data_IF_175721209538
#
_entry.id   IF_175721209538
#
_cell.length_a   1.000
_cell.length_b   1.000
_cell.length_c   1.000
_cell.angle_alpha   90.00
_cell.angle_beta   90.00
_cell.angle_gamma   90.00
#
_symmetry.space_group_name_H-M   'P 1'
#
loop_
_entity.id
_entity.type
_entity.pdbx_description
1 polymer ?
#
# COMPACT_ATOMS: atom_id res chain seq x y z
N UNK A 1 6.12 12.64 -0.95
CA UNK A 1 7.03 12.14 -2.09
C UNK A 1 8.06 11.13 -1.23
N UNK A 2 9.00 9.93 -1.73
CA UNK A 2 9.37 9.25 -0.85
C UNK A 2 10.81 9.87 -1.09
N UNK A 3 11.23 10.37 -0.05
CA UNK A 3 12.37 10.58 0.73
C UNK A 3 13.52 9.73 0.75
N UNK A 4 13.00 8.60 1.21
CA UNK A 4 13.75 7.29 1.20
C UNK A 4 15.30 7.29 -0.14
N UNK A 5 14.65 7.18 -1.11
CA UNK A 5 15.71 7.61 -2.23
C UNK A 5 16.63 8.05 -2.13
N UNK A 6 16.34 9.67 -1.66
CA UNK A 6 17.22 10.96 -1.97
C UNK A 6 18.18 10.69 -0.69
N UNK A 7 17.92 10.47 0.90
CA UNK A 7 18.38 10.42 2.02
C UNK A 7 19.15 9.24 2.06
N UNK A 8 19.05 7.89 0.74
CA UNK A 8 19.63 6.79 1.01
C UNK A 8 19.60 5.76 2.51
N UNK A 9 18.22 6.03 2.74
CA UNK A 9 17.73 5.00 3.84
C UNK A 9 17.34 3.24 2.97
N UNK A 10 18.00 2.57 4.24
CA UNK A 10 18.09 1.38 3.39
C UNK A 10 16.22 0.84 3.70
N UNK A 11 15.60 1.29 4.61
CA UNK A 11 14.57 0.71 5.51
C UNK A 11 13.97 1.44 5.95
N UNK A 12 12.74 1.39 5.99
CA UNK A 12 11.59 3.24 6.91
C UNK A 12 10.50 2.11 7.53
N UNK A 13 9.74 2.32 8.19
CA UNK A 13 8.63 2.38 8.72
C UNK A 13 7.49 3.54 8.32
N UNK A 14 6.74 3.45 7.85
CA UNK A 14 5.34 4.04 7.17
C UNK A 14 3.91 3.58 8.18
N UNK A 15 2.88 4.87 8.82
CA UNK A 15 2.08 4.58 9.43
C UNK A 15 1.29 5.60 9.08
N UNK A 16 0.08 5.31 9.29
CA UNK A 16 -0.85 6.14 8.98
C UNK A 16 -0.98 7.10 10.58
N UNK A 17 -1.84 7.89 10.58
CA UNK A 17 -1.90 8.91 11.60
C UNK A 17 -2.70 8.49 12.54
N UNK A 18 -3.73 7.28 12.28
CA UNK A 18 -5.05 6.83 13.26
C UNK A 18 -4.86 5.69 13.09
N UNK A 19 -3.58 4.77 13.42
CA UNK A 19 -3.22 3.54 13.46
C UNK A 19 -3.62 3.38 15.16
N UNK A 20 -3.86 2.10 15.76
CA UNK A 20 -3.52 1.41 17.10
C UNK A 20 -2.54 1.15 17.14
N UNK A 21 -1.58 0.67 17.86
CA UNK A 21 -0.53 -0.67 18.35
C UNK A 21 -1.13 -1.14 18.93
N UNK A 22 -0.52 -2.55 18.33
CA UNK A 22 -0.76 -3.71 19.45
C UNK A 22 0.14 -3.58 21.00
N UNK A 23 0.34 -4.32 22.07
CA UNK A 23 0.98 -4.16 23.18
C UNK A 23 2.28 -4.65 22.53
N UNK A 24 3.23 -4.16 23.33
CA UNK A 24 4.56 -4.92 23.02
C UNK A 24 4.76 -4.33 21.60
N UNK A 25 4.38 -3.41 20.83
CA UNK A 25 4.46 -3.13 19.50
C UNK A 25 5.85 -3.01 18.86
N UNK A 26 6.99 -2.23 19.95
CA UNK A 26 9.01 -2.24 19.67
C UNK A 26 8.84 -3.64 19.34
N UNK A 27 8.87 -4.24 20.18
CA UNK A 27 9.04 -5.98 20.66
C UNK A 27 8.89 -6.67 19.78
N UNK A 28 7.63 -6.77 18.92
CA UNK A 28 6.76 -7.21 18.07
C UNK A 28 7.72 -7.56 17.01
N UNK A 29 7.84 -5.66 16.34
CA UNK A 29 8.18 -5.22 15.23
C UNK A 29 9.94 -5.62 14.94
N UNK A 30 10.50 -5.87 16.36
CA UNK A 30 11.88 -5.53 16.12
C UNK A 30 11.87 -7.63 15.71
N UNK A 31 10.86 -8.42 16.19
CA UNK A 31 10.81 -9.85 15.84
C UNK A 31 10.62 -10.18 14.51
N UNK A 32 9.91 -9.26 13.95
CA UNK A 32 9.67 -9.15 12.39
C UNK A 32 11.32 -8.97 11.69
N UNK A 33 11.67 -8.00 11.98
CA UNK A 33 13.15 -7.82 11.20
C UNK A 33 13.66 -8.43 11.74
N UNK A 34 14.11 -8.77 13.05
CA UNK A 34 14.95 -10.20 13.38
C UNK A 34 14.59 -11.35 12.52
N UNK A 35 13.65 -11.50 12.23
CA UNK A 35 13.14 -13.00 10.97
C UNK A 35 13.60 -12.47 9.71
N UNK A 36 13.09 -11.03 8.97
CA UNK A 36 13.59 -10.93 8.04
C UNK A 36 15.15 -11.05 7.59
N UNK A 37 15.78 -10.49 8.80
CA UNK A 37 17.47 -10.71 8.71
C UNK A 37 17.78 -12.11 8.85
N UNK A 38 17.29 -13.23 9.21
CA UNK A 38 17.76 -14.93 9.94
C UNK A 38 17.25 -15.55 8.29
N UNK A 39 15.87 -15.11 8.12
CA UNK A 39 15.38 -16.26 6.60
C UNK A 39 16.33 -15.45 5.46
N UNK A 40 17.04 -14.38 5.45
CA UNK A 40 17.95 -13.05 4.45
C UNK A 40 17.54 -13.65 2.92
N UNK A 41 16.08 -13.32 2.99
CA UNK A 41 15.17 -13.63 1.70
C UNK A 41 14.98 -11.72 1.22
N UNK A 42 14.98 -11.49 0.13
CA UNK A 42 14.30 -10.15 -0.62
C UNK A 42 13.05 -9.86 0.45
N UNK A 43 12.84 -8.53 0.66
CA UNK A 43 11.68 -8.37 0.76
C UNK A 43 11.41 -6.85 0.09
N UNK A 44 10.79 -5.94 -0.10
CA UNK A 44 10.02 -4.78 -0.61
C UNK A 44 9.72 -3.98 0.02
N UNK A 45 8.26 -4.75 0.52
CA UNK A 45 7.51 -4.45 1.01
C UNK A 45 6.82 -5.19 2.15
N UNK A 46 6.54 -4.72 3.81
CA UNK A 46 5.89 -5.59 5.03
C UNK A 46 5.52 -5.24 5.08
N UNK A 47 3.60 -5.60 4.84
CA UNK A 47 2.61 -5.10 5.66
C UNK A 47 2.92 -5.15 7.29
N UNK A 48 2.25 -4.53 8.00
CA UNK A 48 2.42 -4.94 9.83
C UNK A 48 1.15 -3.91 9.97
N UNK A 49 0.04 -3.42 9.45
CA UNK A 49 -1.32 -3.23 9.62
C UNK A 49 -2.12 -3.25 7.90
N UNK A 50 -2.77 -3.53 7.64
CA UNK A 50 -3.68 -4.01 6.94
C UNK A 50 -5.49 -4.31 7.06
N UNK A 51 -5.87 -4.86 5.93
CA UNK A 51 -7.48 -5.85 6.01
C UNK A 51 -7.01 -6.59 4.81
N UNK A 52 -7.12 -7.40 5.17
CA UNK A 52 -7.00 -8.58 3.97
C UNK A 52 -8.09 -8.96 3.26
N UNK A 53 -8.41 -9.07 1.84
CA UNK A 53 -9.51 -9.01 1.45
C UNK A 53 -9.85 -10.97 1.19
N UNK A 54 -8.90 -11.21 0.55
CA UNK A 54 -8.60 -12.64 0.32
C UNK A 54 -7.65 -13.65 1.07
N UNK A 55 -8.42 -13.89 2.00
CA UNK A 55 -7.00 -14.99 3.09
C UNK A 55 -6.44 -16.14 2.77
N UNK A 56 -7.64 -17.06 1.66
CA UNK A 56 -7.37 -17.85 0.56
C UNK A 56 -6.64 -17.51 0.16
N UNK A 57 -5.65 -16.78 -0.64
CA UNK A 57 -4.60 -16.47 -1.18
C UNK A 57 -3.33 -16.13 -0.36
N UNK A 58 -3.16 -16.33 1.03
CA UNK A 58 -1.89 -16.37 1.65
C UNK A 58 -1.24 -17.51 1.61
N UNK A 59 0.24 -17.31 1.63
CA UNK A 59 0.81 -18.30 2.21
C UNK A 59 2.26 -18.12 3.20
N UNK A 60 2.34 -18.99 3.86
CA UNK A 60 3.06 -19.38 5.33
C UNK A 60 4.77 -18.83 4.26
N UNK A 61 5.45 -17.82 4.59
CA UNK A 61 7.19 -18.14 3.89
C UNK A 61 7.80 -19.00 4.72
N UNK A 62 8.14 -20.10 4.20
CA UNK A 62 9.07 -21.44 4.10
C UNK A 62 9.81 -20.58 5.42
N UNK A 63 10.27 -21.77 6.73
CA UNK A 63 10.50 -21.90 7.29
C UNK A 63 10.40 -19.97 8.21
N UNK A 64 9.63 -19.54 8.08
CA UNK A 64 9.03 -18.30 8.83
C UNK A 64 8.09 -18.37 9.39
N UNK A 65 7.89 -17.83 10.86
CA UNK A 65 6.61 -17.96 12.17
C UNK A 65 5.83 -16.56 12.35
N UNK A 66 6.67 -15.61 11.05
CA UNK A 66 5.94 -13.93 11.62
C UNK A 66 5.21 -14.08 10.33
N UNK A 67 5.98 -14.36 9.17
CA UNK A 67 5.94 -13.79 7.85
C UNK A 67 5.18 -14.56 6.60
N UNK A 68 3.79 -13.85 5.93
CA UNK A 68 3.05 -14.51 5.03
C UNK A 68 3.38 -14.10 3.46
N UNK A 69 3.01 -14.29 2.71
CA UNK A 69 3.00 -13.96 1.22
C UNK A 69 1.83 -12.88 1.07
N UNK A 70 1.60 -11.79 1.02
CA UNK A 70 -0.36 -11.36 1.12
C UNK A 70 -0.91 -11.37 -0.16
N UNK A 71 -2.20 -11.55 0.08
CA UNK A 71 -3.47 -11.35 -1.47
C UNK A 71 -3.41 -9.43 -1.57
N UNK A 72 -4.81 -9.65 -2.05
CA UNK A 72 -5.28 -8.71 -2.14
C UNK A 72 -5.46 -7.75 -1.07
N UNK A 73 -5.14 -6.52 -0.99
CA UNK A 73 -5.17 -5.77 0.47
C UNK A 73 -5.95 -4.51 0.24
N UNK A 74 -6.89 -4.35 1.20
CA UNK A 74 -7.23 -2.95 1.56
C UNK A 74 -6.51 -2.16 2.86
N UNK A 75 -6.77 -1.19 3.33
CA UNK A 75 -6.33 0.21 4.15
C UNK A 75 -4.87 -0.46 4.73
N UNK A 76 -3.73 0.77 4.09
CA UNK A 76 -2.50 0.66 4.25
C UNK A 76 -2.13 1.59 5.44
N UNK A 77 -2.72 0.56 6.74
CA UNK A 77 -2.58 1.49 7.88
C UNK A 77 -0.90 1.71 8.05
N UNK A 78 -0.05 0.47 7.89
CA UNK A 78 1.21 0.68 7.95
C UNK A 78 2.30 -0.59 7.00
N UNK A 79 3.29 -0.03 6.93
CA UNK A 79 3.62 -1.06 6.39
C UNK A 79 5.79 -0.57 6.33
N UNK A 80 6.56 -1.61 6.55
CA UNK A 80 8.11 -1.64 6.29
C UNK A 80 8.27 -1.04 4.84
N UNK A 81 9.09 -0.67 4.07
CA UNK A 81 9.57 -0.29 3.01
C UNK A 81 10.86 -0.13 2.88
N UNK A 82 11.28 -0.95 1.69
CA UNK A 82 12.96 -0.68 1.89
C UNK A 82 13.45 0.12 0.96
N UNK A 83 14.55 0.11 0.88
CA UNK A 83 15.05 1.83 -0.40
C UNK A 83 14.87 0.47 -1.54
N UNK A 84 15.37 -0.56 -1.77
CA UNK A 84 14.64 -1.09 -3.28
C UNK A 84 13.42 -0.94 -3.52
N UNK A 85 12.63 -1.45 -2.49
CA UNK A 85 11.02 -1.33 -2.79
C UNK A 85 10.41 0.09 -3.11
N UNK A 86 11.27 1.08 -2.37
CA UNK A 86 10.29 2.47 -2.78
C UNK A 86 11.38 2.92 -4.44
N UNK A 87 12.77 2.62 -4.76
CA UNK A 87 13.27 2.81 -6.37
C UNK A 87 11.92 2.45 -7.18
N UNK A 88 11.52 0.63 -6.81
CA UNK A 88 10.91 0.30 -7.75
C UNK A 88 9.16 0.70 -7.67
N UNK A 89 8.59 1.15 -6.76
CA UNK A 89 7.21 2.19 -6.61
C UNK A 89 7.44 3.48 -7.37
N UNK A 90 8.74 3.87 -7.07
CA UNK A 90 8.51 5.05 -8.40
C UNK A 90 9.06 5.10 -9.46
N UNK A 91 9.80 4.00 -10.20
CA UNK A 91 10.03 3.26 -11.28
C UNK A 91 8.59 3.08 -12.20
N UNK A 92 7.66 3.00 -10.97
CA UNK A 92 6.15 2.84 -11.79
C UNK A 92 5.80 4.09 -12.37
N UNK A 93 6.18 4.99 -11.76
CA UNK A 93 5.49 6.60 -12.18
C UNK A 93 4.29 6.60 -11.72
N UNK A 94 4.24 7.05 -11.07
CA UNK A 94 2.59 6.58 -9.71
C UNK A 94 1.62 7.72 -9.92
N UNK A 95 2.65 9.02 -10.20
CA UNK A 95 2.01 10.31 -10.20
C UNK A 95 1.08 10.36 -11.87
N UNK A 96 2.49 9.85 -12.82
CA UNK A 96 1.19 9.52 -14.36
C UNK A 96 -0.18 9.13 -14.34
N UNK A 97 -0.10 7.74 -13.11
CA UNK A 97 -1.59 7.22 -13.04
C UNK A 97 -1.82 7.08 -11.60
N UNK A 98 -2.50 7.99 -11.41
CA UNK A 98 -2.82 8.59 -9.93
C UNK A 98 -4.14 7.28 -9.20
N UNK A 99 -3.46 6.63 -8.39
CA UNK A 99 -4.10 5.44 -7.64
C UNK A 99 -4.25 5.87 -6.17
N UNK A 100 -5.15 5.09 -5.94
CA UNK A 100 -5.28 5.03 -4.33
C UNK A 100 -3.76 3.81 -3.58
N UNK A 101 -3.31 4.12 -2.68
CA UNK A 101 -2.34 3.43 -2.11
C UNK A 101 -2.22 1.76 -2.13
N UNK A 102 -3.39 1.92 -1.72
CA UNK A 102 -4.04 0.56 -1.52
C UNK A 102 -4.67 -0.35 -2.33
N UNK A 103 -4.44 0.44 -3.52
CA UNK A 103 -4.99 -0.46 -4.84
C UNK A 103 -3.08 -0.26 -5.43
N UNK A 104 -2.62 0.34 -5.84
CA UNK A 104 -1.44 0.71 -6.40
C UNK A 104 -0.33 -0.23 -5.47
N UNK A 105 -0.13 -0.43 -4.40
CA UNK A 105 0.86 -1.82 -3.64
C UNK A 105 0.39 -3.04 -4.24
N UNK A 106 -1.23 -3.55 -4.03
CA UNK A 106 -1.30 -4.95 -4.76
C UNK A 106 -1.06 -4.91 -6.12
N UNK A 107 -1.09 -4.09 -7.42
CA UNK A 107 -0.79 -3.87 -8.41
C UNK A 107 0.69 -4.14 -8.44
N UNK A 108 1.26 -3.91 -7.61
CA UNK A 108 2.55 -3.54 -7.84
C UNK A 108 3.32 -5.35 -7.32
N UNK A 109 2.52 -5.80 -6.66
CA UNK A 109 3.22 -6.99 -6.01
C UNK A 109 2.02 -8.12 -6.85
N UNK A 110 1.73 -7.88 -8.23
CA UNK A 110 0.60 -8.69 -8.98
C UNK A 110 -0.33 -9.75 -8.46
N UNK A 111 -1.11 -8.48 -7.72
CA UNK A 111 -1.98 -9.33 -6.58
C UNK A 111 -3.55 -8.58 -6.54
N UNK A 112 -3.84 -7.57 -7.85
CA UNK A 112 -4.75 -6.93 -7.68
C UNK A 112 -5.91 -7.56 -8.58
N UNK A 113 -7.47 -7.60 -8.57
CA UNK A 113 -7.97 -8.11 -8.56
C UNK A 113 -8.58 -8.00 -10.25
N UNK A 114 -8.64 -6.43 -10.89
CA UNK A 114 -9.33 -6.04 -11.81
C UNK A 114 -7.73 -6.03 -12.36
N UNK A 115 -7.65 -6.78 -13.73
CA UNK A 115 -7.13 -7.09 -15.04
C UNK A 115 -6.41 -6.00 -15.73
N UNK A 116 -7.07 -5.06 -15.84
CA UNK A 116 -7.76 -3.77 -16.76
C UNK A 116 -6.66 -3.09 -16.03
N UNK A 117 -6.46 -2.81 -14.42
CA UNK A 117 -5.36 -2.04 -13.83
C UNK A 117 -4.35 -2.59 -13.51
N UNK A 118 -4.15 -4.07 -13.77
CA UNK A 118 -2.48 -4.38 -13.59
C UNK A 118 -2.29 -4.35 -14.99
N UNK A 119 -2.51 -4.34 -15.94
CA UNK A 119 -2.21 -3.67 -17.69
C UNK A 119 -1.90 -2.57 -17.97
N UNK A 120 -2.12 -1.63 -16.93
CA UNK A 120 -1.58 -0.42 -17.11
C UNK A 120 0.09 -0.41 -16.18
N UNK A 121 0.23 -1.12 -15.48
CA UNK A 121 1.83 -1.16 -14.97
C UNK A 121 2.43 -2.63 -15.49
N UNK A 122 3.76 -3.03 -16.38
CA UNK A 122 4.43 -3.56 -16.78
C UNK A 122 4.88 -4.41 -15.76
N UNK A 123 5.98 -3.50 -15.06
CA UNK A 123 6.68 -4.09 -14.12
C UNK A 123 6.15 -3.79 -12.95
N UNK A 124 5.39 -5.65 -12.42
CA UNK A 124 4.72 -5.35 -11.43
C UNK A 124 5.63 -6.52 -10.42
N UNK A 125 6.80 -6.31 -10.23
CA UNK A 125 7.68 -7.25 -9.69
C UNK A 125 8.02 -6.64 -8.20
N UNK A 126 7.40 -6.07 -7.10
CA UNK A 126 7.26 -6.04 -5.84
C UNK A 126 7.00 -6.99 -4.96
N UNK A 127 8.37 -7.61 -4.03
CA UNK A 127 8.15 -8.11 -3.34
C UNK A 127 7.72 -8.00 -2.06
N UNK A 128 6.29 -7.89 -1.84
CA UNK A 128 5.59 -8.13 -0.80
C UNK A 128 5.33 -9.23 0.11
N UNK A 129 5.24 -8.70 1.41
CA UNK A 129 5.30 -9.81 2.47
C UNK A 129 4.23 -9.04 3.63
N UNK A 130 3.74 -9.84 4.69
CA UNK A 130 3.12 -9.46 5.65
C UNK A 130 3.50 -10.07 6.77
N UNK A 131 2.98 -9.12 8.15
CA UNK A 131 3.34 -10.07 9.74
C UNK A 131 2.24 -10.83 9.56
N UNK A 132 1.85 -11.92 10.13
CA UNK A 132 1.12 -12.76 11.00
C UNK A 132 1.47 -13.44 12.61
N UNK A 133 0.72 -12.53 12.92
CA UNK A 133 -0.42 -11.72 13.30
C UNK A 133 -0.05 -10.20 12.82
N UNK A 134 -0.93 -9.27 11.96
CA UNK A 134 -0.48 -7.69 12.39
C UNK A 134 -0.40 -7.05 13.39
N UNK A 135 0.26 -5.93 13.46
CA UNK A 135 1.02 -5.39 14.69
C UNK A 135 0.24 -3.72 14.71
N UNK A 136 -0.52 -3.28 14.21
CA UNK A 136 -1.15 -1.95 13.97
C UNK A 136 -2.67 -2.27 13.55
N UNK A 137 -3.55 -1.99 13.80
CA UNK A 137 -4.96 -2.18 13.29
C UNK A 137 -6.06 -0.73 13.59
N UNK A 138 -6.87 -0.55 12.68
CA UNK A 138 -7.53 1.19 12.74
C UNK A 138 -7.88 1.49 14.01
N UNK A 139 -8.04 2.60 14.31
CA UNK A 139 -8.94 3.22 15.94
C UNK A 139 -10.58 2.72 15.65
N UNK A 140 -11.02 3.17 14.68
CA UNK A 140 -12.27 2.36 14.19
C UNK A 140 -12.66 1.33 13.20
N UNK A 141 -13.34 0.77 13.40
CA UNK A 141 -13.89 -0.27 12.18
C UNK A 141 -15.27 0.39 11.17
N UNK A 142 -15.15 -0.14 9.98
CA UNK A 142 -16.28 0.42 9.40
C UNK A 142 -17.73 -0.13 9.60
N UNK A 143 -17.43 -1.41 10.73
CA UNK A 143 -18.69 -1.69 11.43
C UNK A 143 -18.92 -0.99 12.62
N UNK A 144 -18.28 0.42 12.92
CA UNK A 144 -18.55 0.62 14.50
C UNK A 144 -20.24 1.90 14.43
N UNK A 145 -20.59 1.77 15.31
CA UNK A 145 -22.14 2.77 15.31
C UNK A 145 -21.24 4.14 15.38
N UNK A 146 -21.90 4.60 14.99
CA UNK A 146 -21.27 6.20 14.56
C UNK A 146 -20.51 6.61 14.10
N UNK A 147 -19.46 5.06 12.81
CA UNK A 147 -18.13 5.34 12.34
C UNK A 147 -18.55 6.37 10.83
N UNK A 148 -17.91 7.57 10.54
CA UNK A 148 -17.76 8.18 9.26
C UNK A 148 -16.43 8.06 8.56
N UNK A 149 -16.90 8.07 7.24
CA UNK A 149 -15.29 7.91 6.46
C UNK A 149 -15.65 8.98 5.37
N UNK A 150 -14.44 9.78 5.63
CA UNK A 150 -14.67 10.53 4.19
C UNK A 150 -13.80 9.95 3.81
N UNK A 151 -13.79 8.95 2.85
CA UNK A 151 -13.03 8.11 1.52
C UNK A 151 -13.84 7.04 1.02
N UNK A 152 -14.99 6.56 1.95
CA UNK A 152 -15.33 5.01 1.34
C UNK A 152 -16.99 5.62 0.72
N UNK A 153 -17.46 6.91 1.16
CA UNK A 153 -18.68 6.87 0.32
C UNK A 153 -18.95 8.35 -0.42
N UNK A 154 -17.61 8.44 -0.76
CA UNK A 154 -17.90 9.22 -2.44
C UNK A 154 -18.52 9.30 -3.79
N UNK A 155 -19.26 10.29 -3.87
CA UNK A 155 -20.01 10.75 -5.37
C UNK A 155 -19.45 10.48 -6.69
N UNK A 156 -19.31 9.29 -7.09
CA UNK A 156 -18.76 9.43 -8.59
C UNK A 156 -19.26 10.44 -8.94
N UNK A 157 -18.21 11.62 -9.64
CA UNK A 157 -18.48 12.56 -10.51
C UNK A 157 -18.33 12.01 -12.18
N UNK A 158 -19.55 12.25 -12.30
CA UNK A 158 -19.56 12.22 -14.15
C UNK A 158 -19.22 13.20 -14.90
N UNK A 159 -17.87 13.42 -15.41
CA UNK A 159 -17.29 14.64 -16.00
C UNK A 159 -18.14 14.32 -16.98
N UNK A 160 -18.94 15.02 -17.85
CA UNK A 160 -19.65 14.71 -19.18
C UNK A 160 -18.46 15.85 -19.88
N UNK A 161 -18.72 15.24 -20.83
CA UNK A 161 -17.22 15.65 -22.17
C UNK A 161 -17.49 17.46 -22.20
N UNK A 162 -18.83 17.90 -21.90
CA UNK A 162 -18.90 19.42 -22.10
C UNK A 162 -18.59 20.58 -21.79
N UNK A 163 -17.89 20.12 -20.48
CA UNK A 163 -17.38 20.75 -19.93
C UNK A 163 -15.71 20.80 -20.15
N UNK A 164 -14.88 20.07 -20.15
CA UNK A 164 -13.48 20.42 -20.63
C UNK A 164 -13.16 21.09 -22.18
N UNK A 165 -14.45 21.16 -23.07
CA UNK A 165 -13.87 21.81 -24.23
C UNK A 165 -14.26 23.45 -24.16
N UNK A 166 -15.31 23.77 -22.64
CA UNK A 166 -15.19 25.10 -22.38
C UNK A 166 -14.13 25.83 -21.87
N UNK A 167 -13.22 25.17 -20.72
CA UNK A 167 -12.19 25.55 -20.16
C UNK A 167 -10.91 25.66 -21.04
N UNK A 168 -11.06 24.96 -21.73
CA UNK A 168 -9.50 24.81 -23.22
C UNK A 168 -9.84 26.53 -24.16
N UNK A 169 -10.87 26.85 -23.64
CA UNK A 169 -10.88 28.13 -24.60
C UNK A 169 -10.58 29.57 -24.35
N UNK A 170 -11.21 28.99 -22.72
CA UNK A 170 -10.92 30.59 -22.10
C UNK A 170 -9.64 31.03 -21.64
N UNK A 171 -8.86 29.70 -21.89
CA UNK A 171 -6.92 29.45 -21.02
C UNK A 171 -6.11 29.58 -22.65
N UNK A 172 -6.93 29.85 -23.68
CA UNK A 172 -6.33 30.57 -25.01
C UNK A 172 -6.12 31.76 -25.78
N UNK A 173 -7.34 32.55 -25.02
CA UNK A 173 -8.05 33.51 -25.00
C UNK A 173 -7.10 34.83 -24.45
N UNK A 174 -6.45 34.43 -23.19
CA UNK A 174 -5.66 35.42 -22.37
C UNK A 174 -3.83 35.25 -22.73
N UNK A 175 -3.66 34.80 -23.87
CA UNK A 175 -1.63 34.54 -24.33
C UNK A 175 -1.76 35.46 -25.41
#
# INVERSE_FOLDING_TARGET
>A
MFNITYEGLNEVLVLEDDARFEPYFRFKLQMVLNELRRLKISWDLVYIGRKSLNDNNESWLENSKLLVRPGYSYWTLGYLLSGRGAKKLLNANPLKKLLPVDEFLPIMFNQHPRTEWLEQFEERNLIALSASPLLIYPIRYTSDDGYVSDTEDSVTVQVTSDNLATEQKEIKEDL
#
